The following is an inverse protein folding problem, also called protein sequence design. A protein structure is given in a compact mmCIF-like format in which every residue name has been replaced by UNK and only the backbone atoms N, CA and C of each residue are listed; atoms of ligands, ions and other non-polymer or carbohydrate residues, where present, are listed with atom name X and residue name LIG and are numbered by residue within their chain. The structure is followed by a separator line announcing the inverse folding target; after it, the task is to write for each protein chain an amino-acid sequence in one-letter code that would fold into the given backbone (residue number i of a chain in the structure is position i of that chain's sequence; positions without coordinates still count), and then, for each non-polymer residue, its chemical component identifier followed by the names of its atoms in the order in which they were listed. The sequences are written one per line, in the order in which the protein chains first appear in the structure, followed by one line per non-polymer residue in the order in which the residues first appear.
data_IF_433855997979
#
_entry.id   IF_433855997979
#
_cell.length_a   1.000
_cell.length_b   1.000
_cell.length_c   1.000
_cell.angle_alpha   90.00
_cell.angle_beta   90.00
_cell.angle_gamma   90.00
#
_symmetry.space_group_name_H-M   'P 1'
#
loop_
_entity.id
_entity.type
_entity.pdbx_description
1 polymer ?
#
# COMPACT_ATOMS: atom_id res chain seq x y z
N UNK A 1 -58.33 -28.67 -23.51
CA UNK A 1 -58.13 -29.12 -23.92
C UNK A 1 -56.89 -29.75 -24.71
N UNK A 2 -56.32 -31.17 -25.19
CA UNK A 2 -55.55 -31.21 -25.48
C UNK A 2 -53.95 -30.82 -24.86
N UNK A 3 -53.26 -31.33 -24.71
CA UNK A 3 -52.43 -32.59 -24.17
C UNK A 3 -51.55 -33.07 -25.43
N UNK A 4 -49.92 -33.40 -25.64
CA UNK A 4 -49.25 -33.98 -26.04
C UNK A 4 -48.01 -32.97 -25.58
N UNK A 5 -47.27 -33.96 -24.64
CA UNK A 5 -45.94 -35.25 -24.17
C UNK A 5 -45.19 -35.37 -25.77
N UNK A 6 -44.02 -35.19 -25.59
CA UNK A 6 -43.12 -36.49 -26.09
C UNK A 6 -41.64 -36.03 -25.53
N UNK A 7 -41.31 -36.92 -24.55
CA UNK A 7 -39.95 -37.49 -24.03
C UNK A 7 -38.96 -37.73 -25.09
N UNK A 8 -37.83 -37.75 -25.15
CA UNK A 8 -36.60 -38.25 -25.10
C UNK A 8 -34.78 -37.88 -24.63
N UNK A 9 -34.65 -39.00 -23.77
CA UNK A 9 -33.48 -39.14 -22.99
C UNK A 9 -32.57 -39.02 -23.87
N UNK A 10 -31.20 -38.63 -23.83
CA UNK A 10 -30.04 -38.99 -24.19
C UNK A 10 -28.71 -38.94 -23.47
N UNK A 11 -28.68 -40.14 -22.68
CA UNK A 11 -27.35 -40.20 -22.05
C UNK A 11 -26.35 -40.70 -22.25
N UNK A 12 -24.93 -39.62 -22.53
CA UNK A 12 -24.01 -39.64 -22.65
C UNK A 12 -22.67 -39.76 -21.66
N UNK A 13 -22.19 -40.50 -20.79
CA UNK A 13 -21.38 -40.56 -20.04
C UNK A 13 -19.77 -40.25 -20.81
N UNK A 14 -19.12 -39.99 -20.77
CA UNK A 14 -17.80 -39.99 -20.92
C UNK A 14 -17.14 -39.52 -19.96
N UNK A 15 -16.22 -40.18 -19.03
CA UNK A 15 -14.88 -40.20 -18.40
C UNK A 15 -13.71 -39.93 -19.11
N UNK A 16 -12.87 -39.20 -18.53
CA UNK A 16 -11.82 -39.02 -18.91
C UNK A 16 -10.83 -38.10 -17.35
N UNK A 17 -10.20 -38.61 -16.56
CA UNK A 17 -8.67 -38.72 -16.66
C UNK A 17 -8.18 -37.37 -16.08
N UNK A 18 -7.98 -37.69 -14.53
CA UNK A 18 -7.11 -36.73 -14.09
C UNK A 18 -5.59 -36.34 -14.85
N UNK A 19 -5.31 -34.88 -14.59
CA UNK A 19 -3.97 -34.51 -14.37
C UNK A 19 -3.92 -34.26 -12.28
N UNK A 20 -3.39 -34.44 -11.86
CA UNK A 20 -2.67 -33.67 -10.43
C UNK A 20 -1.58 -32.80 -10.66
N UNK A 21 -1.70 -31.67 -11.32
CA UNK A 21 -0.59 -30.84 -11.74
C UNK A 21 0.22 -30.49 -9.84
N UNK A 22 1.22 -30.92 -9.50
CA UNK A 22 1.57 -30.31 -8.28
C UNK A 22 2.55 -28.96 -8.58
N UNK A 23 2.02 -27.79 -8.13
CA UNK A 23 2.38 -26.77 -8.38
C UNK A 23 2.77 -25.39 -7.11
N UNK A 24 3.39 -25.88 -6.80
CA UNK A 24 4.79 -24.94 -5.31
C UNK A 24 3.74 -23.59 -5.36
N UNK A 25 4.20 -24.10 -3.68
CA UNK A 25 3.61 -22.73 -3.27
C UNK A 25 4.73 -21.30 -3.68
N UNK A 26 3.79 -20.23 -4.68
CA UNK A 26 4.29 -19.28 -4.58
C UNK A 26 3.42 -18.21 -3.73
N UNK A 27 4.65 -17.86 -2.66
CA UNK A 27 4.18 -16.42 -1.74
C UNK A 27 3.24 -15.32 -2.18
N UNK A 28 2.16 -15.67 -2.32
CA UNK A 28 0.96 -14.62 -2.81
C UNK A 28 1.27 -13.18 -2.52
N UNK A 29 2.41 -12.48 -2.41
CA UNK A 29 2.20 -10.85 -1.43
C UNK A 29 0.91 -10.65 -2.97
N UNK A 30 -0.07 -10.59 -2.30
CA UNK A 30 -1.36 -9.66 -3.03
C UNK A 30 -0.71 -8.73 -4.05
N UNK A 31 -0.68 -8.93 -5.77
CA UNK A 31 -0.73 -8.25 -6.47
C UNK A 31 -1.93 -7.72 -6.74
N UNK A 32 -2.79 -6.45 -5.89
CA UNK A 32 -3.25 -6.13 -6.34
C UNK A 32 -3.43 -5.52 -8.05
N UNK A 33 -4.36 -6.48 -8.76
CA UNK A 33 -4.56 -6.11 -10.01
C UNK A 33 -5.11 -4.59 -10.39
N UNK A 34 -4.14 -3.53 -11.23
CA UNK A 34 -4.23 -2.42 -11.04
C UNK A 34 -3.91 -1.67 -12.55
N UNK A 35 -5.01 -1.95 -13.39
CA UNK A 35 -4.99 -1.74 -14.56
C UNK A 35 -5.66 0.44 -14.62
N UNK A 36 -6.79 0.57 -13.85
CA UNK A 36 -7.50 1.91 -13.73
C UNK A 36 -7.05 2.39 -12.40
N UNK A 37 -6.60 3.44 -11.54
CA UNK A 37 -6.78 3.72 -10.37
C UNK A 37 -5.37 4.38 -9.81
N UNK A 38 -5.83 4.42 -8.50
CA UNK A 38 -4.12 4.97 -7.45
C UNK A 38 -3.67 3.56 -6.77
N UNK A 39 -2.10 3.44 -7.07
CA UNK A 39 -1.18 2.18 -6.87
C UNK A 39 -0.47 2.72 -5.71
N UNK A 40 -0.03 1.69 -4.90
CA UNK A 40 0.85 1.90 -4.00
C UNK A 40 2.00 1.00 -3.78
N UNK A 41 3.06 1.46 -3.37
CA UNK A 41 4.42 0.15 -3.61
C UNK A 41 5.32 0.65 -2.35
N UNK A 42 6.23 0.42 -2.69
CA UNK A 42 7.15 -0.01 -1.64
C UNK A 42 6.57 0.69 0.00
N UNK A 43 5.63 0.62 0.05
CA UNK A 43 4.99 0.48 1.54
C UNK A 43 6.07 -0.10 2.73
N UNK A 44 6.53 1.12 3.86
CA UNK A 44 7.14 0.68 5.13
C UNK A 44 6.56 1.59 6.08
N UNK A 45 6.65 1.22 7.47
CA UNK A 45 6.62 2.19 8.58
C UNK A 45 8.08 2.04 9.55
N UNK A 46 8.57 2.74 9.79
CA UNK A 46 9.93 2.92 10.96
C UNK A 46 8.90 3.15 12.11
N UNK A 47 9.44 2.17 13.19
CA UNK A 47 8.58 2.36 14.79
C UNK A 47 9.27 3.45 15.64
N UNK A 48 8.75 4.14 16.49
CA UNK A 48 9.54 4.87 17.32
C UNK A 48 10.79 4.92 17.36
N UNK A 49 11.78 6.48 17.55
CA UNK A 49 12.95 5.58 18.58
C UNK A 49 12.64 5.67 19.65
N UNK A 50 13.57 5.31 20.63
CA UNK A 50 13.56 4.91 21.86
C UNK A 50 13.21 6.23 22.60
N UNK A 51 12.72 5.84 23.37
CA UNK A 51 11.57 7.28 24.31
C UNK A 51 10.96 8.52 23.46
N UNK A 52 10.36 7.77 22.48
CA UNK A 52 9.62 8.90 21.53
C UNK A 52 8.39 8.27 21.22
N UNK A 53 7.29 8.15 20.85
CA UNK A 53 5.82 7.82 20.77
C UNK A 53 5.60 7.94 19.54
N UNK A 54 6.42 8.53 18.30
CA UNK A 54 6.05 9.02 16.66
C UNK A 54 6.78 8.58 15.94
N UNK A 55 5.84 7.56 15.06
CA UNK A 55 6.56 6.26 13.99
C UNK A 55 6.55 7.33 12.73
N UNK A 56 7.36 6.80 12.01
CA UNK A 56 7.42 7.22 10.12
C UNK A 56 6.44 6.63 9.23
N UNK A 57 6.07 6.77 8.34
CA UNK A 57 5.37 5.69 7.00
C UNK A 57 5.91 6.89 5.85
N UNK A 58 6.13 5.56 4.98
CA UNK A 58 6.71 6.13 3.68
C UNK A 58 6.12 4.69 2.37
N UNK A 59 6.31 5.52 1.27
CA UNK A 59 5.66 4.95 0.19
C UNK A 59 5.45 5.67 -1.11
N UNK A 60 5.65 4.35 -2.24
CA UNK A 60 5.21 5.78 -3.07
C UNK A 60 3.94 5.42 -3.80
N UNK A 61 2.97 6.24 -4.42
CA UNK A 61 1.63 6.35 -4.95
C UNK A 61 1.84 6.92 -6.26
N UNK A 62 1.08 6.29 -7.08
CA UNK A 62 0.94 6.47 -8.76
C UNK A 62 -0.47 6.11 -8.89
N UNK A 63 -1.19 7.55 -9.58
CA UNK A 63 -2.35 7.58 -10.20
C UNK A 63 -2.20 7.04 -11.73
N UNK A 64 -2.59 5.83 -11.79
CA UNK A 64 -2.81 5.16 -12.62
C UNK A 64 -4.11 6.17 -13.94
N UNK A 65 -5.30 6.40 -13.14
CA UNK A 65 -6.09 7.19 -13.91
C UNK A 65 -5.97 8.45 -14.49
N UNK A 66 -7.16 8.86 -15.29
CA UNK A 66 -6.75 9.64 -16.33
C UNK A 66 -7.44 10.73 -15.72
N UNK A 67 -7.99 11.19 -14.93
CA UNK A 67 -7.98 12.30 -14.04
C UNK A 67 -7.03 12.53 -12.52
N UNK A 68 -6.66 14.10 -12.44
CA UNK A 68 -6.25 14.47 -10.89
C UNK A 68 -6.89 13.81 -10.21
N UNK A 69 -6.31 13.54 -8.45
CA UNK A 69 -6.34 13.56 -7.24
C UNK A 69 -5.70 13.90 -6.28
N UNK A 70 -6.26 13.99 -5.00
CA UNK A 70 -5.40 14.06 -3.78
C UNK A 70 -5.70 13.51 -2.74
N UNK A 71 -4.66 12.94 -2.50
CA UNK A 71 -4.94 12.03 -0.75
C UNK A 71 -4.39 13.19 0.22
N UNK A 72 -5.73 12.69 0.68
CA UNK A 72 -6.26 14.03 1.99
C UNK A 72 -6.07 14.06 3.12
N UNK A 73 -5.78 12.52 3.76
CA UNK A 73 -5.51 12.11 4.64
C UNK A 73 -5.30 10.09 4.57
N UNK A 74 -4.31 10.20 5.97
CA UNK A 74 -4.23 8.73 6.37
C UNK A 74 -4.77 8.51 7.42
N UNK A 75 -5.06 7.78 7.97
CA UNK A 75 -5.26 7.00 9.39
C UNK A 75 -4.89 5.76 9.42
N UNK A 76 -4.75 4.97 10.70
CA UNK A 76 -4.16 4.02 11.21
C UNK A 76 -4.99 3.43 13.07
N UNK A 77 -5.16 2.66 12.78
CA UNK A 77 -5.44 2.20 14.51
C UNK A 77 -4.75 2.17 15.57
N UNK A 78 -3.61 1.93 15.19
CA UNK A 78 -2.49 2.16 16.05
C UNK A 78 -1.79 3.82 16.45
N UNK A 79 -2.44 4.71 15.99
CA UNK A 79 -2.10 6.00 15.97
C UNK A 79 -2.87 6.93 16.60
N UNK A 80 -2.66 7.92 17.33
CA UNK A 80 -3.79 8.69 17.89
C UNK A 80 -4.00 10.23 16.75
N UNK A 81 -3.37 10.39 15.91
CA UNK A 81 -2.85 10.87 14.55
C UNK A 81 -1.97 10.50 13.99
N UNK A 82 -2.63 10.68 12.23
CA UNK A 82 -1.32 10.39 11.29
C UNK A 82 -1.62 11.56 10.27
N UNK A 83 0.01 12.57 10.05
CA UNK A 83 -0.38 13.20 9.78
C UNK A 83 1.22 13.61 8.40
N UNK A 84 0.11 14.27 7.51
CA UNK A 84 1.26 14.15 6.36
C UNK A 84 1.95 15.49 6.00
N UNK A 85 3.78 15.26 6.21
CA UNK A 85 4.40 16.63 6.06
C UNK A 85 5.28 16.16 5.19
N UNK A 86 5.61 17.17 5.13
CA UNK A 86 6.66 17.61 3.63
C UNK A 86 8.05 18.71 4.19
N UNK A 87 9.37 18.49 3.94
CA UNK A 87 10.20 18.89 3.81
C UNK A 87 10.13 20.16 2.67
N UNK A 88 10.18 21.38 3.15
CA UNK A 88 10.36 22.58 2.45
C UNK A 88 11.55 23.38 2.59
N UNK A 89 12.28 23.63 2.01
CA UNK A 89 12.73 25.39 1.89
C UNK A 89 12.75 26.71 2.14
N UNK A 90 12.80 27.01 3.08
CA UNK A 90 12.18 28.60 3.39
C UNK A 90 13.81 29.13 3.86
N UNK A 91 14.07 30.32 3.09
CA UNK A 91 14.97 30.80 3.61
C UNK A 91 16.76 30.58 3.38
N UNK A 92 16.55 29.50 2.57
CA UNK A 92 17.99 28.41 2.51
C UNK A 92 18.30 27.45 3.98
N UNK A 93 16.93 27.19 4.53
CA UNK A 93 16.51 26.36 5.74
C UNK A 93 15.44 25.31 5.52
N UNK A 94 15.65 24.15 5.44
CA UNK A 94 15.00 22.86 5.67
C UNK A 94 14.28 23.31 7.02
N UNK A 95 13.12 22.65 6.42
CA UNK A 95 12.20 23.00 7.53
C UNK A 95 11.03 21.81 7.16
N UNK A 96 10.53 20.93 7.99
CA UNK A 96 9.25 20.31 8.24
C UNK A 96 7.99 20.79 8.48
N UNK A 97 7.53 20.78 7.40
CA UNK A 97 5.59 21.49 7.73
C UNK A 97 4.36 20.53 7.08
N UNK A 98 3.48 20.18 8.36
CA UNK A 98 2.19 19.97 7.87
C UNK A 98 1.76 20.43 6.75
N UNK A 99 1.25 19.15 5.71
CA UNK A 99 0.45 19.58 4.33
C UNK A 99 -1.43 19.12 4.53
N UNK A 100 -1.86 19.47 3.56
CA UNK A 100 -3.39 19.33 3.99
C UNK A 100 -3.50 18.51 2.72
N UNK A 101 -2.67 17.75 2.25
CA UNK A 101 -2.68 16.49 1.52
C UNK A 101 -1.38 16.58 0.88
N UNK A 102 -1.48 15.57 -0.49
CA UNK A 102 -0.83 15.48 -1.28
C UNK A 102 -1.52 15.59 -2.90
N UNK A 103 -0.96 16.42 -3.93
CA UNK A 103 -1.80 16.34 -5.39
C UNK A 103 -1.33 15.00 -5.86
N UNK A 104 -2.19 14.49 -6.61
CA UNK A 104 -1.86 13.26 -7.47
C UNK A 104 -2.52 13.39 -9.05
N UNK A 105 -1.34 14.02 -9.47
CA UNK A 105 -2.06 14.14 -11.07
C UNK A 105 -2.19 13.32 -12.44
N UNK A 106 -2.86 12.92 -12.84
CA UNK A 106 -2.93 12.02 -13.47
C UNK A 106 -1.72 11.41 -14.56
N UNK A 107 -1.08 9.83 -14.06
CA UNK A 107 -0.04 9.12 -14.35
C UNK A 107 1.43 9.60 -13.93
N UNK A 108 1.07 10.24 -12.65
CA UNK A 108 1.90 10.96 -12.05
C UNK A 108 2.30 9.83 -10.50
N UNK A 109 3.26 9.83 -10.30
CA UNK A 109 4.20 9.09 -9.14
C UNK A 109 4.65 10.35 -8.17
N UNK A 110 4.17 10.21 -6.72
CA UNK A 110 4.81 10.72 -5.97
C UNK A 110 5.26 9.95 -4.81
N UNK A 111 6.63 9.96 -4.44
CA UNK A 111 7.45 9.27 -3.24
C UNK A 111 7.49 9.92 -2.20
N UNK A 112 6.57 9.22 -0.87
CA UNK A 112 6.90 9.72 0.07
C UNK A 112 8.38 9.14 0.69
N UNK A 113 9.14 9.73 1.24
CA UNK A 113 10.79 8.91 1.34
C UNK A 113 11.16 10.11 2.49
N UNK A 114 12.32 10.11 3.42
CA UNK A 114 13.32 10.74 3.91
C UNK A 114 13.83 11.94 3.10
N UNK A 115 13.42 13.17 3.60
CA UNK A 115 13.88 14.02 2.87
C UNK A 115 12.95 14.92 2.27
N UNK A 116 11.93 14.30 1.81
CA UNK A 116 10.29 14.57 0.86
C UNK A 116 9.34 14.48 1.95
N UNK A 117 7.67 14.12 1.36
CA UNK A 117 7.03 13.58 1.69
C UNK A 117 6.78 12.22 3.12
N UNK A 118 6.44 12.64 3.90
CA UNK A 118 6.34 11.27 5.15
C UNK A 118 5.03 11.27 5.78
N UNK A 119 4.91 10.58 6.36
CA UNK A 119 3.77 10.37 7.34
C UNK A 119 4.54 10.34 8.89
N UNK A 120 3.78 11.27 9.49
CA UNK A 120 4.08 11.52 10.92
C UNK A 120 2.80 10.37 11.66
N UNK A 121 3.29 9.38 12.95
CA UNK A 121 1.85 8.93 12.83
C UNK A 121 2.40 9.23 14.43
N UNK A 122 1.49 10.08 15.41
CA UNK A 122 1.89 10.24 16.78
C UNK A 122 1.49 8.96 17.83
N UNK A 123 1.90 9.37 18.86
CA UNK A 123 1.43 8.08 19.34
C UNK A 123 0.92 6.84 19.09
N UNK A 124 1.49 6.72 18.40
CA UNK A 124 1.92 5.24 17.90
C UNK A 124 1.84 4.35 18.97
N UNK A 125 1.02 3.08 19.41
CA UNK A 125 1.37 2.30 19.78
C UNK A 125 1.47 0.90 19.17
N UNK A 126 2.87 0.59 18.59
CA UNK A 126 3.21 -0.44 18.67
C UNK A 126 3.99 -1.33 19.54
N UNK A 127 3.17 -2.62 19.42
CA UNK A 127 3.91 -4.02 20.08
C UNK A 127 5.38 -4.36 19.56
N UNK A 128 6.41 -4.95 20.59
CA UNK A 128 7.84 -4.94 20.01
C UNK A 128 7.84 -5.69 19.07
N UNK A 129 6.98 -6.77 18.88
CA UNK A 129 6.76 -8.16 18.00
C UNK A 129 6.03 -7.85 16.81
N UNK A 130 5.01 -6.63 16.71
CA UNK A 130 4.89 -5.93 15.95
C UNK A 130 5.01 -6.20 14.00
N UNK A 131 4.68 -7.00 13.56
CA UNK A 131 5.31 -6.82 12.13
C UNK A 131 4.96 -6.05 11.59
N UNK A 132 3.31 -5.57 11.47
CA UNK A 132 2.49 -5.37 10.42
C UNK A 132 1.88 -4.52 10.76
N UNK A 133 0.94 -3.21 10.01
CA UNK A 133 0.09 -2.01 10.43
C UNK A 133 -0.58 -1.73 9.58
N UNK A 134 -2.17 -1.24 9.95
CA UNK A 134 -2.99 -0.96 8.77
C UNK A 134 -3.11 0.55 8.86
N UNK A 135 -2.67 1.06 7.43
CA UNK A 135 -2.90 2.22 6.98
C UNK A 135 -4.48 1.94 6.44
N UNK A 136 -5.42 3.08 6.94
CA UNK A 136 -6.01 3.75 5.23
C UNK A 136 -6.09 5.04 5.02
N UNK A 137 -5.74 5.09 3.65
CA UNK A 137 -5.82 6.02 2.40
C UNK A 137 -6.92 6.51 2.17
N UNK A 138 -7.25 7.84 2.54
CA UNK A 138 -8.41 8.38 2.01
C UNK A 138 -7.78 9.73 0.97
N UNK A 139 -8.96 9.55 -0.16
CA UNK A 139 -8.80 10.63 -1.52
C UNK A 139 -9.79 11.29 -1.37
N UNK A 140 -9.56 12.62 -1.97
CA UNK A 140 -10.51 13.25 -2.93
C UNK A 140 -11.73 13.06 -3.74
N UNK A 141 -11.37 12.65 -4.52
CA UNK A 141 -12.20 12.05 -5.50
C UNK A 141 -12.22 10.12 -5.48
N UNK A 142 -11.25 9.26 -5.73
CA UNK A 142 -10.94 8.00 -4.97
C UNK A 142 -11.85 7.43 -4.55
N UNK A 143 -11.96 5.97 -4.17
CA UNK A 143 -12.37 5.11 -3.12
C UNK A 143 -11.20 5.27 -1.90
N UNK A 144 -11.68 5.02 -0.68
CA UNK A 144 -10.19 5.39 0.03
C UNK A 144 -10.09 4.20 0.06
N UNK A 145 -8.25 3.57 0.48
CA UNK A 145 -8.01 2.13 0.18
C UNK A 145 -7.38 1.89 1.77
N UNK A 146 -7.47 0.91 2.20
CA UNK A 146 -7.02 -0.06 3.62
C UNK A 146 -5.94 -1.01 2.91
N UNK A 147 -4.42 -0.75 2.90
CA UNK A 147 -3.61 -1.62 3.27
C UNK A 147 -2.54 -2.40 4.48
N UNK A 148 -1.78 -2.73 4.52
CA UNK A 148 -1.11 -3.65 5.50
C UNK A 148 -0.09 -3.58 5.01
N UNK A 149 1.28 -2.59 5.83
CA UNK A 149 2.33 -2.35 5.79
C UNK A 149 3.23 -3.25 6.67
N UNK A 150 4.40 -3.33 6.17
CA UNK A 150 5.06 -3.99 7.22
C UNK A 150 6.15 -2.93 8.28
N UNK A 151 6.40 -3.18 9.58
CA UNK A 151 7.19 -2.30 10.14
C UNK A 151 8.58 -2.71 9.73
N UNK A 152 9.68 -2.11 9.24
CA UNK A 152 11.01 -2.26 9.63
C UNK A 152 11.93 -1.69 10.41
N UNK A 153 12.75 -2.85 10.95
CA UNK A 153 13.22 -2.32 12.19
C UNK A 153 14.75 -1.21 11.72
N UNK A 154 15.05 -0.22 12.35
CA UNK A 154 16.01 0.23 12.12
C UNK A 154 17.59 0.41 11.21
N UNK A 155 17.52 -0.85 11.47
CA UNK A 155 18.65 -1.48 11.11
C UNK A 155 18.84 -1.80 9.04
N UNK A 156 17.98 -1.65 8.96
CA UNK A 156 17.27 -2.51 7.43
C UNK A 156 17.41 -1.64 6.65
N UNK A 157 17.67 -0.14 6.74
CA UNK A 157 17.71 0.83 5.78
C UNK A 157 19.31 1.04 5.12
N UNK A 158 20.37 0.13 5.54
CA UNK A 158 21.89 0.30 4.55
C UNK A 158 22.09 -0.79 4.43
N UNK A 159 21.42 -1.92 3.40
CA UNK A 159 22.43 -2.64 2.07
C UNK A 159 21.73 -2.04 0.89
N UNK A 160 22.56 -0.81 1.33
CA UNK A 160 23.63 -0.07 -0.27
C UNK A 160 24.82 -1.01 -0.81
N UNK A 161 24.51 -2.00 -1.95
CA UNK A 161 25.43 -2.97 -2.03
C UNK A 161 26.48 -1.61 -3.11
N UNK A 162 27.57 -1.67 -1.45
CA UNK A 162 29.48 -1.46 -2.07
C UNK A 162 29.80 -2.39 -2.24
N UNK A 163 29.62 -2.65 -3.71
CA UNK A 163 30.35 -3.32 -4.65
C UNK A 163 31.42 -2.47 -5.04
N UNK A 164 32.29 -2.05 -3.92
CA UNK A 164 33.98 -2.08 -4.50
C UNK A 164 34.67 -2.90 -4.91
N UNK A 165 34.50 -2.96 -6.12
CA UNK A 165 35.70 -4.40 -6.98
C UNK A 165 36.73 -3.54 -6.50
N UNK A 166 37.63 -4.53 -6.61
CA UNK A 166 39.34 -4.22 -6.82
C UNK A 166 39.34 -5.24 -7.97
#
# INVERSE_FOLDING_TARGET
MRVFLTTIAALALAACSGEMNHGEGGNSHARHQMDEGIVISSARVLPPFPGRDTAAGYFSITNHSKADDKLTSVTSPISGAVEIHNHIEEDGIMKMRQVDGIALKAGETVELKPGSYHLMMFKANLAEDQSDVSLTLNYENSPSVTMIVPVEGRGDSEKTDDHSGH
#
